data_IF_910956901035
#
_entry.id   IF_910956901035
#
_cell.length_a   1.000
_cell.length_b   1.000
_cell.length_c   1.000
_cell.angle_alpha   90.00
_cell.angle_beta   90.00
_cell.angle_gamma   90.00
#
_symmetry.space_group_name_H-M   'P 1'
#
loop_
_entity.id
_entity.type
_entity.pdbx_description
1 polymer ?
#
# COMPACT_ATOMS: atom_id res chain seq x y z
N UNK A 1 -2.75 -14.88 17.36
CA UNK A 1 -2.89 -13.91 16.17
C UNK A 1 -1.42 -13.65 16.47
N UNK A 2 -1.26 -13.35 14.84
CA UNK A 2 0.42 -13.27 14.33
C UNK A 2 0.56 -11.90 14.81
N UNK A 3 1.75 -11.73 15.85
CA UNK A 3 2.43 -10.60 16.52
C UNK A 3 3.03 -9.98 14.94
N UNK A 4 2.08 -9.73 13.78
CA UNK A 4 2.83 -8.84 12.57
C UNK A 4 2.28 -7.20 12.64
N UNK A 5 3.83 -6.45 12.26
CA UNK A 5 3.56 -4.98 12.78
C UNK A 5 3.30 -4.48 11.36
N UNK A 6 2.38 -3.71 10.97
CA UNK A 6 2.19 -2.75 9.39
C UNK A 6 2.75 -1.63 9.85
N UNK A 7 3.55 -1.36 8.61
CA UNK A 7 3.48 0.38 8.63
C UNK A 7 2.60 1.04 6.96
N UNK A 8 1.94 1.74 7.39
CA UNK A 8 1.16 2.64 6.47
C UNK A 8 1.32 3.72 5.88
N UNK A 9 1.60 3.52 5.09
CA UNK A 9 1.83 4.56 4.29
C UNK A 9 0.76 5.45 3.37
N UNK A 10 0.37 7.08 3.71
CA UNK A 10 -0.80 7.20 3.55
C UNK A 10 -0.68 8.60 2.22
N UNK A 11 -1.34 8.31 1.59
CA UNK A 11 -1.29 9.86 0.07
C UNK A 11 -2.60 10.60 0.54
N UNK A 12 -2.77 11.32 1.27
CA UNK A 12 -3.63 12.34 1.17
C UNK A 12 -4.09 13.31 0.00
N UNK A 13 -2.87 13.29 -1.10
CA UNK A 13 -3.40 13.80 -2.38
C UNK A 13 -4.29 12.94 -3.28
N UNK A 14 -4.00 11.78 -3.22
CA UNK A 14 -4.76 10.55 -4.06
C UNK A 14 -5.63 11.04 -4.22
N UNK A 15 -6.48 10.86 -5.66
CA UNK A 15 -7.29 10.86 -6.02
C UNK A 15 -8.26 12.05 -6.22
N UNK A 16 -7.34 13.28 -6.52
CA UNK A 16 -7.66 14.77 -6.24
C UNK A 16 -8.37 15.49 -4.87
N UNK A 17 -7.76 14.53 -4.15
CA UNK A 17 -7.98 14.93 -2.24
C UNK A 17 -9.11 14.05 -1.95
N UNK A 18 -9.28 12.92 -2.04
CA UNK A 18 -10.10 11.62 -2.00
C UNK A 18 -9.66 10.68 -1.08
N UNK A 19 -8.09 11.11 -1.18
CA UNK A 19 -7.10 10.18 -0.04
C UNK A 19 -7.15 11.12 1.55
N UNK A 20 -7.12 12.73 1.29
CA UNK A 20 -7.68 13.48 2.45
C UNK A 20 -8.63 13.03 3.20
N UNK A 21 -10.18 12.93 2.21
CA UNK A 21 -11.21 12.74 2.97
C UNK A 21 -11.24 11.34 3.62
N UNK A 22 -10.88 10.62 3.16
CA UNK A 22 -10.81 9.19 3.25
C UNK A 22 -10.30 8.26 4.64
N UNK A 23 -8.84 9.22 4.95
CA UNK A 23 -7.84 9.16 5.78
C UNK A 23 -8.57 8.74 7.58
N UNK A 24 -9.76 9.33 7.96
CA UNK A 24 -10.07 9.15 9.27
C UNK A 24 -10.63 7.86 9.47
N UNK A 25 -11.31 7.27 8.29
CA UNK A 25 -12.31 6.12 8.55
C UNK A 25 -11.09 5.37 7.74
N UNK A 26 -10.02 4.69 7.09
CA UNK A 26 -8.74 4.21 7.13
C UNK A 26 -8.48 3.97 8.60
N UNK A 27 -7.97 5.05 8.88
CA UNK A 27 -7.49 5.27 10.19
C UNK A 27 -8.31 4.14 11.27
N UNK A 28 -9.52 4.67 11.43
CA UNK A 28 -10.21 3.85 12.30
C UNK A 28 -10.39 2.78 11.37
N UNK A 29 -10.61 2.30 10.52
CA UNK A 29 -10.22 0.47 10.20
C UNK A 29 -9.68 0.05 10.40
N UNK A 30 -8.04 0.59 10.22
CA UNK A 30 -6.93 -0.47 10.50
C UNK A 30 -6.82 -0.72 12.12
N UNK A 31 -6.83 0.56 12.78
CA UNK A 31 -6.82 0.45 14.37
C UNK A 31 -8.01 -0.72 14.57
N UNK A 32 -9.08 -0.81 14.36
CA UNK A 32 -9.62 -2.05 14.62
C UNK A 32 -9.31 -3.48 14.62
N UNK A 33 -8.40 -3.57 13.47
CA UNK A 33 -7.53 -4.85 12.99
C UNK A 33 -6.26 -5.52 13.24
N UNK A 34 -5.53 -4.28 13.00
CA UNK A 34 -4.15 -4.14 12.63
C UNK A 34 -3.37 -4.07 13.70
N UNK A 35 -2.23 -4.02 14.35
CA UNK A 35 -1.30 -2.97 14.96
C UNK A 35 -0.30 -2.22 13.70
N UNK A 36 -0.22 -1.11 13.96
CA UNK A 36 0.47 -0.77 12.26
C UNK A 36 1.36 1.16 13.26
N UNK A 37 2.35 1.41 12.82
CA UNK A 37 2.96 2.63 12.63
C UNK A 37 2.38 3.33 10.88
N UNK A 38 2.15 4.66 10.87
CA UNK A 38 2.16 5.44 9.56
C UNK A 38 2.70 6.48 9.84
N UNK A 39 2.95 6.90 8.29
CA UNK A 39 3.17 8.32 7.85
C UNK A 39 2.54 8.67 6.37
N UNK A 40 2.29 10.11 6.76
CA UNK A 40 1.86 11.18 5.60
C UNK A 40 3.05 11.23 4.70
N UNK A 41 2.77 10.98 3.54
CA UNK A 41 3.35 11.72 1.70
C UNK A 41 2.98 13.38 1.93
N UNK A 42 3.54 13.87 1.72
CA UNK A 42 3.34 15.51 0.76
C UNK A 42 3.87 15.69 -0.50
N UNK A 43 4.54 15.08 -0.90
CA UNK A 43 5.10 14.66 -2.27
C UNK A 43 5.34 13.30 -2.79
N UNK A 44 5.72 12.90 -4.12
CA UNK A 44 6.19 11.54 -4.80
C UNK A 44 7.22 11.21 -4.15
N UNK A 45 8.37 11.87 -4.24
CA UNK A 45 10.03 11.19 -3.37
C UNK A 45 9.13 11.43 -2.28
N UNK A 46 8.16 11.31 -1.26
CA UNK A 46 8.57 10.88 -0.17
C UNK A 46 7.94 9.57 0.28
N UNK A 47 6.88 9.31 -1.02
CA UNK A 47 6.85 7.64 -0.97
C UNK A 47 7.60 6.70 -1.18
N UNK A 48 8.88 7.00 -1.74
CA UNK A 48 10.14 6.31 -1.47
C UNK A 48 10.98 6.25 -0.96
N UNK A 49 10.95 7.55 -0.09
CA UNK A 49 11.90 7.61 1.50
C UNK A 49 11.56 7.11 2.24
N UNK A 50 10.22 7.47 2.48
CA UNK A 50 9.06 6.62 3.99
C UNK A 50 9.03 5.29 3.46
N UNK A 51 9.02 4.77 2.51
CA UNK A 51 9.38 3.13 2.01
C UNK A 51 10.45 2.94 2.66
N UNK A 52 11.29 3.50 2.21
CA UNK A 52 12.88 2.78 2.49
C UNK A 52 13.00 2.94 3.79
N UNK A 53 12.93 3.72 4.80
CA UNK A 53 12.87 3.98 5.93
C UNK A 53 12.15 3.05 6.67
N UNK A 54 10.74 2.29 6.65
CA UNK A 54 10.15 1.07 7.08
C UNK A 54 10.56 -0.39 6.76
N UNK A 55 11.01 -0.37 5.21
CA UNK A 55 12.22 -1.15 5.36
C UNK A 55 13.34 -1.05 6.45
N UNK A 56 14.37 -0.33 6.46
CA UNK A 56 15.22 -0.27 6.74
C UNK A 56 14.82 -0.33 8.93
N UNK A 57 13.64 0.21 9.69
CA UNK A 57 13.13 -0.11 10.79
C UNK A 57 12.34 -1.73 10.96
N UNK A 58 12.76 -2.20 9.49
CA UNK A 58 12.25 -3.92 9.92
C UNK A 58 11.21 -4.64 9.29
N UNK A 59 10.27 -3.11 9.03
CA UNK A 59 8.89 -3.50 8.95
C UNK A 59 8.71 -4.71 7.18
N UNK A 60 7.85 -5.49 7.59
CA UNK A 60 7.81 -6.78 6.51
C UNK A 60 6.51 -6.40 6.05
N UNK A 61 5.52 -5.81 6.39
CA UNK A 61 3.92 -5.42 5.72
C UNK A 61 3.86 -4.12 5.59
N UNK A 62 4.24 -3.38 4.08
CA UNK A 62 4.21 -2.04 3.74
C UNK A 62 2.54 -2.24 3.54
N UNK A 63 1.73 -1.02 3.81
CA UNK A 63 0.07 -1.02 3.48
C UNK A 63 0.42 0.46 3.19
N UNK A 64 0.09 0.46 1.63
CA UNK A 64 0.03 2.05 0.64
C UNK A 64 -1.81 2.21 0.11
N UNK A 65 -2.23 3.69 1.28
CA UNK A 65 -3.68 4.39 1.10
C UNK A 65 -3.32 5.17 -0.28
N UNK A 66 -3.77 5.09 -1.15
CA UNK A 66 -3.40 5.44 -2.44
C UNK A 66 -4.48 5.04 -3.47
N UNK A 67 -3.88 5.34 -4.67
CA UNK A 67 -3.84 4.97 -5.78
C UNK A 67 -2.67 4.30 -7.13
N UNK A 68 -2.88 3.88 -8.12
CA UNK A 68 -2.13 3.12 -9.05
C UNK A 68 -0.68 3.97 -8.95
N UNK A 69 -0.46 4.91 -8.94
CA UNK A 69 0.81 4.91 -9.00
C UNK A 69 1.33 5.16 -7.62
N UNK A 70 0.60 5.49 -6.54
CA UNK A 70 1.19 5.29 -4.85
C UNK A 70 1.62 3.94 -4.59
N UNK A 71 1.01 3.05 -5.11
CA UNK A 71 1.20 1.27 -5.24
C UNK A 71 2.28 0.81 -5.82
N UNK A 72 2.25 1.70 -7.29
CA UNK A 72 3.78 0.82 -8.18
C UNK A 72 5.18 2.04 -7.43
N UNK A 73 5.04 2.75 -7.02
CA UNK A 73 6.21 3.33 -6.21
C UNK A 73 6.62 2.79 -5.10
N UNK A 74 5.58 2.40 -4.43
CA UNK A 74 5.82 1.61 -3.15
C UNK A 74 6.43 0.33 -3.32
N UNK A 75 5.67 -0.84 -4.34
CA UNK A 75 5.94 -1.68 -5.04
C UNK A 75 7.54 -1.67 -5.61
N UNK A 76 7.90 -0.71 -6.34
CA UNK A 76 9.08 -0.58 -6.64
C UNK A 76 10.40 -0.75 -5.33
N UNK A 77 10.12 0.16 -4.19
CA UNK A 77 10.90 -0.37 -3.56
C UNK A 77 11.07 -1.48 -2.92
N UNK A 78 10.06 -2.08 -2.75
CA UNK A 78 9.95 -3.94 -2.03
C UNK A 78 10.53 -4.32 -3.31
N UNK A 79 10.73 -4.47 -4.53
CA UNK A 79 11.36 -5.29 -5.29
C UNK A 79 12.62 -4.98 -5.73
N UNK A 80 12.85 -3.91 -5.54
CA UNK A 80 14.55 -3.45 -5.70
C UNK A 80 15.27 -4.05 -4.09
N UNK A 81 14.46 -4.25 -3.28
CA UNK A 81 15.23 -4.57 -1.58
C UNK A 81 15.82 -5.90 -1.95
N UNK A 82 15.09 -6.81 -2.92
CA UNK A 82 15.39 -8.25 -3.48
C UNK A 82 15.26 -8.72 -2.00
N UNK A 83 13.80 -8.56 -0.99
CA UNK A 83 13.33 -9.42 0.24
C UNK A 83 12.37 -10.14 -0.23
N UNK A 84 12.15 -11.38 -0.39
CA UNK A 84 11.01 -12.20 -0.77
C UNK A 84 10.17 -11.99 0.66
N UNK A 85 10.37 -11.83 2.04
CA UNK A 85 9.24 -11.93 2.84
C UNK A 85 8.61 -10.91 3.22
N UNK A 86 8.65 -9.72 2.08
CA UNK A 86 7.81 -7.92 1.80
C UNK A 86 6.56 -8.31 1.40
N UNK A 87 5.50 -7.81 2.17
CA UNK A 87 4.41 -7.64 1.28
C UNK A 87 3.74 -6.22 1.36
N UNK A 88 3.40 -6.50 0.26
CA UNK A 88 2.41 -4.76 -0.25
C UNK A 88 0.40 -5.06 0.11
N UNK A 89 0.32 -4.16 0.75
CA UNK A 89 -0.85 -4.19 1.16
C UNK A 89 -1.67 -3.07 0.47
N UNK A 90 -2.68 -3.00 -0.33
CA UNK A 90 -3.25 -2.14 -1.36
C UNK A 90 -4.73 -1.34 -0.79
N UNK A 91 -4.21 -0.33 -0.17
CA UNK A 91 -6.27 0.46 0.10
C UNK A 91 -6.37 1.47 -0.78
N UNK A 92 -7.39 1.63 -1.31
CA UNK A 92 -8.32 2.43 -2.54
C UNK A 92 -8.23 3.95 -2.03
N UNK A 93 -7.48 5.02 -2.28
CA UNK A 93 -7.93 6.30 -1.90
C UNK A 93 -7.79 7.24 -3.67
N UNK A 94 -7.15 6.60 -4.85
CA UNK A 94 -7.51 7.24 -6.00
C UNK A 94 -8.34 7.17 -6.84
N UNK A 95 -8.58 7.84 -7.95
CA UNK A 95 -9.46 7.63 -8.55
C UNK A 95 -10.34 6.48 -9.67
N UNK A 96 -8.73 5.42 -10.25
CA UNK A 96 -8.84 4.42 -11.29
C UNK A 96 -8.87 3.36 -9.55
N UNK A 97 -7.83 3.12 -9.01
CA UNK A 97 -7.73 2.21 -8.23
C UNK A 97 -7.45 0.61 -9.17
N UNK A 98 -7.25 0.80 -10.32
CA UNK A 98 -7.55 -0.71 -11.07
C UNK A 98 -6.65 -2.19 -10.92
N UNK A 99 -5.28 -1.74 -10.28
CA UNK A 99 -4.71 -3.04 -9.43
C UNK A 99 -5.16 -3.50 -8.56
N UNK A 100 -6.06 -2.62 -7.26
CA UNK A 100 -7.03 -2.81 -6.25
C UNK A 100 -8.18 -3.44 -6.80
N UNK A 101 -9.15 -3.51 -7.80
CA UNK A 101 -9.75 -3.89 -8.57
C UNK A 101 -9.83 -5.08 -9.21
N UNK A 102 -8.79 -5.30 -9.37
CA UNK A 102 -8.37 -6.98 -10.02
C UNK A 102 -8.32 -7.62 -8.91
N UNK A 103 -8.15 -7.08 -7.40
CA UNK A 103 -7.86 -8.10 -7.01
C UNK A 103 -9.49 -8.01 -5.84
N UNK A 104 -10.40 -7.29 -6.08
CA UNK A 104 -11.63 -7.50 -4.84
C UNK A 104 -11.27 -6.22 -3.86
N UNK A 105 -10.44 -5.37 -4.20
CA UNK A 105 -9.84 -4.28 -3.55
C UNK A 105 -10.46 -3.15 -3.67
N UNK A 106 -11.57 -2.69 -3.25
CA UNK A 106 -12.57 -1.54 -3.38
C UNK A 106 -12.53 -0.91 -2.24
N UNK A 107 -13.06 0.61 -2.33
CA UNK A 107 -14.06 1.49 -1.29
C UNK A 107 -14.62 0.63 -0.87
N UNK A 108 -15.87 -0.08 -1.26
CA UNK A 108 -17.08 -1.03 -0.72
C UNK A 108 -16.25 -2.27 0.03
N UNK A 109 -15.82 -2.85 -0.56
CA UNK A 109 -14.94 -4.41 0.48
C UNK A 109 -13.53 -3.77 0.80
N UNK A 110 -13.70 -2.46 1.81
CA UNK A 110 -12.57 -2.17 2.44
C UNK A 110 -12.44 -2.88 3.86
N UNK A 111 -13.77 -3.17 4.23
CA UNK A 111 -13.40 -3.90 5.60
C UNK A 111 -12.97 -5.42 5.41
N UNK A 112 -13.62 -5.87 4.41
CA UNK A 112 -13.26 -7.10 4.05
C UNK A 112 -11.84 -7.17 3.75
N UNK A 113 -11.00 -5.98 3.26
CA UNK A 113 -9.68 -5.98 2.67
C UNK A 113 -8.94 -6.12 3.78
N UNK A 114 -9.04 -5.36 4.71
CA UNK A 114 -8.26 -5.28 6.36
C UNK A 114 -8.19 -6.45 6.91
N UNK A 115 -9.51 -7.09 7.21
CA UNK A 115 -9.63 -8.39 7.97
C UNK A 115 -8.96 -9.42 6.91
N UNK A 116 -8.21 -9.53 5.39
CA UNK A 116 -7.70 -10.31 4.62
C UNK A 116 -6.13 -10.09 5.14
N UNK A 117 -6.13 -9.30 5.20
CA UNK A 117 -4.65 -8.67 5.83
C UNK A 117 -4.58 -8.83 7.26
N UNK A 118 -5.22 -8.69 8.65
CA UNK A 118 -5.27 -8.89 9.52
C UNK A 118 -5.34 -11.06 9.75
N UNK A 119 -5.38 -11.47 9.00
CA UNK A 119 -5.50 -12.97 8.58
C UNK A 119 -4.52 -13.35 8.11
N UNK A 120 -2.80 -12.13 7.59
CA UNK A 120 -2.33 -12.53 6.81
C UNK A 120 -2.48 -13.42 5.00
N UNK A 121 -3.45 -12.80 4.88
CA UNK A 121 -3.97 -13.87 3.51
C UNK A 121 -2.83 -12.72 2.33
N UNK A 122 -2.20 -13.73 1.75
CA UNK A 122 -1.01 -13.08 0.49
C UNK A 122 -1.17 -13.90 -0.60
N UNK A 123 -0.82 -13.28 -1.52
CA UNK A 123 -0.58 -13.90 -2.73
C UNK A 123 0.62 -13.42 -3.40
N UNK A 124 1.39 -14.24 -4.23
CA UNK A 124 2.24 -13.38 -5.05
C UNK A 124 1.77 -12.86 -6.61
N UNK A 125 2.59 -11.99 -7.19
CA UNK A 125 1.42 -10.97 -8.61
C UNK A 125 3.26 -10.43 -9.39
N UNK A 126 2.68 -10.79 -10.47
CA UNK A 126 3.90 -10.49 -11.43
C UNK A 126 4.73 -9.27 -11.44
N UNK A 127 5.06 -8.47 -11.59
CA UNK A 127 6.03 -7.62 -11.77
C UNK A 127 6.45 -6.93 -12.59
N UNK A 128 6.10 -6.02 -13.91
CA UNK A 128 6.45 -5.72 -14.91
C UNK A 128 7.61 -4.30 -14.54
N UNK A 129 8.94 -4.57 -15.28
CA UNK A 129 9.76 -3.84 -14.98
C UNK A 129 10.36 -3.41 -16.80
N UNK A 130 10.21 -1.70 -16.70
CA UNK A 130 10.89 -0.75 -17.72
C UNK A 130 11.69 0.16 -17.24
N UNK A 131 13.02 0.04 -17.76
CA UNK A 131 13.87 1.28 -17.54
C UNK A 131 14.45 1.06 -15.97
N UNK A 132 14.59 -0.09 -15.31
CA UNK A 132 14.63 -0.27 -14.09
C UNK A 132 13.42 0.02 -12.72
N UNK A 133 12.93 0.79 -13.76
CA UNK A 133 11.19 0.74 -12.12
C UNK A 133 10.28 -0.08 -13.17
N UNK A 134 10.08 -0.70 -11.98
CA UNK A 134 8.69 -1.58 -11.95
C UNK A 134 7.07 -1.08 -11.72
N UNK A 135 6.63 -1.84 -12.40
CA UNK A 135 5.14 -1.61 -12.27
C UNK A 135 4.15 -2.39 -12.14
N UNK A 136 2.73 -2.08 -11.95
CA UNK A 136 1.80 -3.29 -11.65
C UNK A 136 0.71 -3.36 -12.66
N UNK A 137 0.57 -2.24 -13.44
CA UNK A 137 -0.78 -2.58 -14.14
C UNK A 137 -0.32 -2.75 -15.68
N UNK A 138 -0.14 -1.44 -16.34
CA UNK A 138 0.21 -0.88 -17.55
C UNK A 138 1.26 0.26 -17.91
N UNK A 139 2.19 -0.42 -18.54
CA UNK A 139 2.91 0.63 -19.11
C UNK A 139 2.57 1.03 -20.56
N UNK A 140 2.27 2.53 -20.60
CA UNK A 140 1.50 2.96 -22.25
C UNK A 140 2.38 4.51 -22.07
#
# INVERSE_FOLDING_TARGET
MSDQRFFVLFNPGAGRGRGRQRRDAWLELLHRHLRFDYAETTCHEDIARLTDKALAEGYRNIVAVGGDGTWSLVADRIVRSGRPDLCLGVLPAGTGNDFGKSFGVTWQERESAVRAMAEGRSREVDVGRVEGRHFLNVFG
#
